data_IF_577384591475
#
_entry.id   IF_577384591475
#
_cell.length_a   1.000
_cell.length_b   1.000
_cell.length_c   1.000
_cell.angle_alpha   90.00
_cell.angle_beta   90.00
_cell.angle_gamma   90.00
#
_symmetry.space_group_name_H-M   'P 1'
#
loop_
_entity.id
_entity.type
_entity.pdbx_description
1 polymer ?
#
# COMPACT_ATOMS: atom_id res chain seq x y z
N UNK A 1 8.65 28.96 -3.00
CA UNK A 1 8.45 30.15 -2.64
C UNK A 1 8.57 30.60 -1.21
N UNK A 2 9.37 29.86 -0.88
CA UNK A 2 9.67 29.82 0.63
C UNK A 2 10.93 30.85 1.15
N UNK A 3 11.13 31.75 0.18
CA UNK A 3 11.88 32.97 0.20
C UNK A 3 10.72 34.25 1.15
N UNK A 4 9.32 33.90 0.63
CA UNK A 4 8.57 34.51 1.11
C UNK A 4 7.96 34.24 2.17
N UNK A 5 7.77 32.98 3.02
CA UNK A 5 7.52 32.65 4.04
C UNK A 5 8.60 32.35 5.32
N UNK A 6 9.63 32.19 5.01
CA UNK A 6 10.48 32.08 6.16
C UNK A 6 10.98 32.97 6.88
N UNK A 7 9.31 33.87 7.68
CA UNK A 7 10.03 35.05 8.73
C UNK A 7 10.66 34.76 9.79
N UNK A 8 10.32 33.57 10.48
CA UNK A 8 10.51 32.98 12.09
C UNK A 8 11.30 31.61 12.12
N UNK A 9 12.19 31.89 13.15
CA UNK A 9 13.20 30.45 13.79
C UNK A 9 12.05 29.56 13.72
N UNK A 10 11.96 28.37 13.26
CA UNK A 10 10.81 26.90 12.90
C UNK A 10 9.89 26.86 12.96
N UNK A 11 9.56 27.88 11.26
CA UNK A 11 8.48 28.06 10.33
C UNK A 11 8.64 26.76 9.58
N UNK A 12 9.78 26.20 9.02
CA UNK A 12 9.61 25.04 8.62
C UNK A 12 8.89 23.45 9.24
N UNK A 13 9.84 23.61 10.48
CA UNK A 13 9.12 22.17 11.54
C UNK A 13 7.49 22.44 11.41
N UNK A 14 6.77 23.58 12.18
CA UNK A 14 5.46 23.74 11.77
C UNK A 14 4.44 23.95 10.75
N UNK A 15 5.52 24.12 9.62
CA UNK A 15 4.35 24.01 7.91
C UNK A 15 4.70 22.62 7.60
N UNK A 16 5.69 21.84 8.12
CA UNK A 16 5.62 20.67 8.09
C UNK A 16 4.79 19.72 8.79
N UNK A 17 4.81 20.09 9.97
CA UNK A 17 3.47 19.15 10.64
C UNK A 17 2.04 19.67 10.25
N UNK A 18 2.15 20.63 9.93
CA UNK A 18 0.70 20.99 9.12
C UNK A 18 0.69 20.02 7.84
N UNK A 19 1.41 20.19 6.98
CA UNK A 19 1.33 19.43 5.76
C UNK A 19 0.93 17.83 6.32
N UNK A 20 2.13 17.72 7.35
CA UNK A 20 1.27 16.05 7.86
C UNK A 20 -0.24 16.10 8.54
N UNK A 21 -0.36 16.80 8.79
CA UNK A 21 -1.41 16.63 9.41
C UNK A 21 -2.77 16.56 8.53
N UNK A 22 -2.40 17.24 7.89
CA UNK A 22 -3.30 17.42 6.02
C UNK A 22 -3.43 16.15 5.55
N UNK A 23 -1.96 15.93 4.89
CA UNK A 23 -2.01 15.00 4.13
C UNK A 23 -1.37 13.33 4.58
N UNK A 24 -2.03 13.35 6.23
CA UNK A 24 -1.56 12.35 6.53
C UNK A 24 -1.96 10.45 5.55
N UNK A 25 -2.66 10.65 4.50
CA UNK A 25 -2.19 9.43 4.06
C UNK A 25 -0.93 9.54 2.99
N UNK A 26 -0.21 10.56 3.15
CA UNK A 26 1.27 9.99 2.34
C UNK A 26 2.29 10.31 3.07
N UNK A 27 2.28 9.42 4.30
CA UNK A 27 3.48 9.92 5.20
C UNK A 27 4.91 9.48 4.38
N UNK A 28 5.15 8.75 3.29
CA UNK A 28 5.95 8.31 2.87
C UNK A 28 6.83 9.44 1.76
N UNK A 29 5.75 10.50 1.54
CA UNK A 29 6.54 11.91 0.57
C UNK A 29 7.17 12.45 1.28
N UNK A 30 8.47 12.71 1.04
CA UNK A 30 9.62 13.82 1.31
C UNK A 30 8.90 15.19 1.46
N UNK A 31 9.48 15.79 2.28
CA UNK A 31 8.52 17.54 2.54
C UNK A 31 9.67 18.27 1.95
N UNK A 32 10.64 19.19 1.18
CA UNK A 32 11.26 20.00 0.96
C UNK A 32 11.04 21.45 1.19
N UNK A 33 11.79 22.50 1.13
CA UNK A 33 11.18 23.89 1.49
C UNK A 33 12.03 24.44 0.57
N UNK A 34 11.84 25.15 -0.65
CA UNK A 34 13.19 25.20 -1.60
C UNK A 34 12.23 27.25 -1.94
N UNK A 35 13.61 27.77 -2.73
CA UNK A 35 13.11 29.01 -3.52
C UNK A 35 14.17 29.02 -4.78
N UNK A 36 13.21 28.99 -5.40
CA UNK A 36 14.02 29.10 -7.08
C UNK A 36 14.72 30.88 -6.75
N UNK A 37 14.30 31.60 -6.27
CA UNK A 37 14.49 32.80 -6.60
C UNK A 37 16.18 32.94 -5.51
N UNK A 38 16.23 32.40 -4.16
CA UNK A 38 17.61 32.44 -3.74
C UNK A 38 18.35 31.14 -3.68
N UNK A 39 17.83 30.36 -4.89
CA UNK A 39 18.65 29.13 -4.83
C UNK A 39 18.87 28.13 -3.83
N UNK A 40 17.82 28.21 -2.76
CA UNK A 40 17.84 27.50 -1.65
C UNK A 40 17.33 26.10 -1.94
N UNK A 41 17.76 25.33 -1.71
CA UNK A 41 16.90 23.84 -1.58
C UNK A 41 16.79 22.86 -3.43
N UNK A 42 17.51 23.67 -4.22
CA UNK A 42 17.34 23.11 -5.40
C UNK A 42 18.50 21.67 -5.47
N UNK A 43 19.81 21.82 -5.46
CA UNK A 43 20.38 20.40 -5.59
C UNK A 43 19.36 19.27 -4.49
N UNK A 44 18.31 20.02 -3.17
CA UNK A 44 18.00 18.70 -2.49
C UNK A 44 16.94 17.91 -3.14
N UNK A 45 16.69 18.93 -3.72
CA UNK A 45 15.16 18.61 -5.14
C UNK A 45 16.05 17.27 -5.68
N UNK A 46 16.79 17.55 -6.55
CA UNK A 46 17.36 16.63 -7.87
C UNK A 46 17.92 15.13 -6.51
N UNK A 47 18.83 15.80 -5.60
CA UNK A 47 19.21 14.54 -4.99
C UNK A 47 17.81 13.34 -4.09
N UNK A 48 16.91 14.06 -3.59
CA UNK A 48 15.67 13.69 -3.28
C UNK A 48 15.22 12.91 -4.31
N UNK A 49 14.95 13.57 -5.90
CA UNK A 49 14.17 12.82 -7.03
C UNK A 49 14.78 11.43 -7.25
N UNK A 50 16.51 11.52 -7.18
CA UNK A 50 17.06 10.08 -7.28
C UNK A 50 16.82 9.61 -6.17
N UNK A 51 16.95 9.57 -4.75
CA UNK A 51 17.03 8.50 -4.03
C UNK A 51 15.19 8.41 -4.01
N UNK A 52 14.16 8.70 -4.66
CA UNK A 52 12.75 8.19 -5.01
C UNK A 52 12.78 7.31 -5.92
N UNK A 53 13.55 8.07 -7.09
CA UNK A 53 13.73 6.91 -8.25
C UNK A 53 14.48 5.59 -7.58
N UNK A 54 15.69 5.49 -6.81
CA UNK A 54 16.22 4.51 -5.76
C UNK A 54 15.13 3.59 -5.36
N UNK A 55 14.63 4.18 -4.94
CA UNK A 55 13.24 3.49 -3.48
C UNK A 55 12.38 2.82 -4.67
N UNK A 56 11.56 3.63 -5.65
CA UNK A 56 10.90 3.05 -6.34
C UNK A 56 11.48 1.77 -7.00
N UNK A 57 12.62 1.67 -7.78
CA UNK A 57 12.62 -0.26 -8.35
C UNK A 57 13.83 -0.93 -7.22
N UNK A 58 13.34 -0.67 -5.72
CA UNK A 58 13.82 -1.92 -4.85
C UNK A 58 12.72 -2.95 -5.01
N UNK A 59 13.34 -4.03 -4.69
CA UNK A 59 12.85 -5.13 -4.81
C UNK A 59 13.32 -6.17 -3.78
N UNK A 60 12.35 -6.51 -3.21
CA UNK A 60 12.31 -7.74 -2.05
C UNK A 60 12.55 -8.95 -2.24
N UNK A 61 13.12 -9.84 -1.80
CA UNK A 61 13.09 -11.41 -2.46
C UNK A 61 12.06 -11.89 -2.13
N UNK A 62 11.24 -12.69 -2.58
CA UNK A 62 10.13 -13.52 -2.18
C UNK A 62 9.95 -13.78 -0.38
N UNK A 63 11.53 -14.64 -0.60
CA UNK A 63 12.02 -15.03 0.95
C UNK A 63 11.30 -14.14 2.50
N UNK A 64 12.10 -13.33 1.70
CA UNK A 64 11.87 -12.09 2.57
C UNK A 64 10.82 -11.21 3.02
N UNK A 65 9.89 -11.29 1.69
CA UNK A 65 8.54 -10.73 1.87
C UNK A 65 7.79 -11.73 2.56
N UNK A 66 7.78 -13.29 2.70
CA UNK A 66 6.81 -14.16 3.34
C UNK A 66 7.33 -14.14 4.61
N UNK A 67 8.24 -13.85 5.23
CA UNK A 67 9.02 -14.03 6.69
C UNK A 67 8.04 -12.66 7.41
N UNK A 68 8.25 -11.62 6.70
CA UNK A 68 7.74 -10.19 6.53
C UNK A 68 6.32 -10.77 7.15
N UNK A 69 5.27 -11.16 6.18
CA UNK A 69 4.03 -11.44 6.15
C UNK A 69 3.47 -12.29 7.10
N UNK A 70 4.36 -13.37 7.76
CA UNK A 70 4.28 -14.17 8.58
C UNK A 70 4.72 -13.26 10.26
N UNK A 71 5.32 -12.80 10.30
CA UNK A 71 5.68 -11.95 11.07
C UNK A 71 4.54 -11.04 11.50
N UNK A 72 4.11 -10.51 10.79
CA UNK A 72 3.29 -9.37 10.63
C UNK A 72 1.63 -10.10 11.37
N UNK A 73 1.25 -11.37 10.96
CA UNK A 73 0.52 -12.06 10.77
C UNK A 73 0.62 -12.57 12.59
N UNK A 74 1.64 -12.67 12.71
CA UNK A 74 1.84 -13.52 14.13
C UNK A 74 1.77 -12.59 15.62
N UNK A 75 2.06 -11.61 14.93
CA UNK A 75 1.74 -9.89 15.67
C UNK A 75 0.41 -9.80 16.12
N UNK A 76 -0.39 -9.24 14.87
CA UNK A 76 -1.68 -8.43 14.66
C UNK A 76 -2.31 -10.23 14.16
N UNK A 77 -3.06 -10.91 14.19
CA UNK A 77 -4.19 -11.69 13.20
C UNK A 77 -5.24 -10.82 12.84
N UNK A 78 -5.43 -11.30 11.33
CA UNK A 78 -6.75 -10.76 10.72
C UNK A 78 -8.01 -11.22 11.30
N UNK A 79 -8.90 -9.88 11.13
CA UNK A 79 -10.49 -10.42 11.71
C UNK A 79 -11.20 -11.59 10.80
N UNK A 80 -11.73 -12.02 12.02
CA UNK A 80 -12.83 -13.04 11.02
C UNK A 80 -13.43 -12.66 10.86
N UNK A 81 -14.34 -12.79 9.76
CA UNK A 81 -15.53 -12.58 9.14
C UNK A 81 -16.41 -13.39 8.65
N UNK A 82 -18.18 -13.60 8.35
CA UNK A 82 -18.69 -14.73 8.81
C UNK A 82 -18.30 -16.22 9.16
N UNK A 83 -17.56 -16.16 9.92
CA UNK A 83 -17.02 -17.56 10.93
C UNK A 83 -15.56 -17.79 10.01
N UNK A 84 -15.02 -16.80 8.84
CA UNK A 84 -13.93 -17.40 8.11
C UNK A 84 -12.71 -16.63 8.68
N UNK A 85 -11.65 -16.99 8.71
CA UNK A 85 -10.31 -16.15 9.19
C UNK A 85 -9.65 -16.06 7.73
N UNK A 86 -9.15 -14.61 7.57
CA UNK A 86 -8.24 -14.63 6.16
C UNK A 86 -7.14 -15.30 6.33
N UNK A 87 -6.69 -15.92 5.63
CA UNK A 87 -5.41 -16.86 5.51
C UNK A 87 -4.71 -16.31 4.27
N UNK A 88 -3.14 -15.95 4.67
CA UNK A 88 -2.83 -14.91 3.54
C UNK A 88 -1.66 -16.88 3.40
N UNK A 89 -1.69 -17.05 1.65
CA UNK A 89 -0.94 -18.60 2.02
C UNK A 89 0.90 -17.61 1.47
N UNK A 90 0.62 -17.08 0.42
CA UNK A 90 2.29 -16.22 0.21
C UNK A 90 1.97 -14.91 -0.62
N UNK A 91 3.24 -14.41 -0.82
CA UNK A 91 3.23 -13.10 -0.40
C UNK A 91 4.13 -12.65 -2.14
N UNK A 92 3.66 -12.46 -3.04
CA UNK A 92 5.41 -11.33 -3.97
C UNK A 92 5.74 -10.36 -4.42
N UNK A 93 6.44 -9.58 -4.94
CA UNK A 93 6.66 -8.23 -5.69
C UNK A 93 6.49 -8.50 -6.88
N UNK A 94 5.20 -8.65 -7.68
CA UNK A 94 5.22 -8.67 -9.34
C UNK A 94 5.83 -7.43 -10.16
N UNK A 95 5.49 -6.15 -9.16
CA UNK A 95 6.36 -5.52 -10.17
C UNK A 95 7.39 -4.03 -8.76
N UNK A 96 7.77 -3.17 -9.93
CA UNK A 96 8.66 -2.37 -8.93
C UNK A 96 8.73 -1.15 -9.12
N UNK A 97 7.86 -0.60 -10.41
CA UNK A 97 7.55 0.51 -10.57
C UNK A 97 5.86 0.76 -11.00
N UNK A 98 5.14 1.18 -9.93
CA UNK A 98 5.52 1.13 -8.51
C UNK A 98 5.61 -0.27 -8.35
N UNK A 99 6.42 -0.34 -6.30
CA UNK A 99 6.27 -1.28 -6.10
C UNK A 99 5.09 -2.16 -5.76
N UNK A 100 4.32 -3.36 -6.44
CA UNK A 100 3.31 -4.11 -5.86
C UNK A 100 3.56 -5.09 -6.14
N UNK A 101 2.97 -5.33 -4.76
CA UNK A 101 2.68 -6.65 -3.90
C UNK A 101 1.60 -7.70 -4.30
N UNK A 102 2.11 -8.50 -4.59
CA UNK A 102 0.50 -9.74 -5.14
C UNK A 102 0.78 -10.52 -3.55
N UNK A 103 -0.47 -10.71 -2.81
CA UNK A 103 -0.68 -11.54 -1.87
C UNK A 103 -1.96 -12.92 -2.43
N UNK A 104 -1.85 -13.81 -2.07
CA UNK A 104 -2.98 -15.31 -2.72
C UNK A 104 -2.98 -15.08 -0.96
N UNK A 105 -4.80 -15.33 -0.82
CA UNK A 105 -5.06 -15.70 0.07
C UNK A 105 -6.53 -16.49 -0.27
N UNK A 106 -6.84 -16.80 1.04
CA UNK A 106 -8.37 -17.62 0.97
C UNK A 106 -9.68 -16.71 -0.33
N UNK A 107 -9.71 -15.82 0.33
CA UNK A 107 -11.08 -15.46 0.01
C UNK A 107 -10.28 -13.70 -0.08
N UNK A 108 -10.75 -12.99 -0.77
CA UNK A 108 -9.93 -11.48 -1.14
C UNK A 108 -11.39 -10.67 -0.53
N UNK A 109 -12.72 -10.90 0.00
CA UNK A 109 -13.65 -10.67 0.83
C UNK A 109 -13.64 -10.51 1.84
N UNK A 110 -12.79 -11.72 3.00
CA UNK A 110 -12.23 -11.02 3.95
C UNK A 110 -11.10 -10.29 4.41
N UNK A 111 -10.63 -9.89 3.09
CA UNK A 111 -9.32 -8.60 3.56
C UNK A 111 -10.28 -7.31 3.63
N UNK A 112 -10.01 -6.81 4.50
CA UNK A 112 -10.71 -5.57 5.35
C UNK A 112 -9.58 -4.22 4.70
N UNK A 113 -9.92 -3.27 4.51
CA UNK A 113 -8.80 -1.88 4.15
C UNK A 113 -8.07 -1.72 5.05
N UNK A 114 -8.80 -1.91 6.47
CA UNK A 114 -7.77 -1.65 7.75
C UNK A 114 -6.35 -2.60 7.77
N UNK A 115 -6.93 -4.10 7.65
CA UNK A 115 -5.56 -4.87 7.47
C UNK A 115 -4.98 -4.72 6.25
N UNK A 116 -5.37 -4.31 5.24
CA UNK A 116 -4.43 -3.81 3.78
C UNK A 116 -3.34 -2.89 4.04
N UNK A 117 -4.47 -1.88 4.96
CA UNK A 117 -3.35 -0.67 5.58
C UNK A 117 -2.38 -1.37 6.65
N UNK A 118 -2.79 -2.40 7.42
CA UNK A 118 -1.99 -3.10 8.26
C UNK A 118 -0.15 -3.77 7.62
N UNK A 119 -0.79 -4.26 6.76
CA UNK A 119 0.24 -5.04 5.90
C UNK A 119 1.23 -3.60 5.40
N UNK A 120 0.30 -3.00 4.22
CA UNK A 120 1.50 -1.51 4.25
C UNK A 120 2.43 -1.21 4.65
N UNK A 121 1.75 -0.90 5.90
CA UNK A 121 2.84 -0.40 7.12
C UNK A 121 3.17 -1.20 7.84
N UNK A 122 3.51 -2.56 7.44
CA UNK A 122 4.50 -3.44 8.14
C UNK A 122 5.63 -3.60 7.07
N UNK A 123 4.76 -3.62 5.87
CA UNK A 123 6.28 -3.46 4.47
C UNK A 123 6.72 -2.25 4.51
N UNK A 124 6.32 -1.18 4.93
CA UNK A 124 6.94 0.41 5.10
C UNK A 124 7.88 0.54 6.64
N UNK A 125 7.55 -0.07 7.24
CA UNK A 125 8.42 -0.27 8.68
C UNK A 125 9.97 -0.59 7.90
N UNK A 126 9.63 -1.77 7.22
CA UNK A 126 11.17 -2.53 6.80
C UNK A 126 11.96 -2.09 5.87
N UNK A 127 11.40 -1.65 4.69
CA UNK A 127 11.48 -1.12 3.39
C UNK A 127 10.52 0.37 2.72
N UNK A 128 11.31 1.29 3.70
CA UNK A 128 10.41 2.86 3.43
C UNK A 128 9.25 3.25 2.40
N UNK A 129 10.32 3.11 1.09
CA UNK A 129 9.40 2.95 -0.07
C UNK A 129 9.52 4.50 0.05
N UNK A 130 10.54 5.21 0.16
CA UNK A 130 10.54 7.10 0.35
C UNK A 130 9.98 7.57 -1.35
N UNK A 131 8.94 8.37 -0.92
CA UNK A 131 8.21 9.47 -2.01
C UNK A 131 7.25 8.18 -3.17
N UNK A 132 7.26 6.93 -2.77
CA UNK A 132 6.90 5.74 -3.98
C UNK A 132 5.85 5.37 -3.09
N UNK A 133 4.56 5.30 -3.42
CA UNK A 133 3.31 4.52 -3.58
C UNK A 133 3.53 2.93 -3.38
N UNK A 134 2.95 1.93 -2.53
CA UNK A 134 3.46 0.96 -3.04
C UNK A 134 1.94 0.18 -3.17
N UNK A 135 1.66 -0.67 -3.85
CA UNK A 135 -0.05 -1.54 -4.65
C UNK A 135 0.10 -2.98 -3.86
N UNK A 136 -0.85 -2.87 -3.16
CA UNK A 136 -1.24 -4.43 -2.55
C UNK A 136 -2.27 -4.85 -3.90
N UNK A 137 -2.35 -5.89 -3.89
CA UNK A 137 -3.10 -6.74 -4.81
C UNK A 137 -3.65 -8.12 -4.20
N UNK A 138 -4.68 -8.77 -3.93
CA UNK A 138 -5.40 -9.51 -2.87
C UNK A 138 -5.70 -10.55 -4.37
N UNK A 139 -5.27 -11.76 -4.45
CA UNK A 139 -5.67 -12.92 -5.38
C UNK A 139 -6.56 -14.05 -4.22
N UNK A 140 -7.61 -14.27 -4.45
CA UNK A 140 -8.67 -15.63 -4.11
C UNK A 140 -7.67 -16.79 -5.05
N UNK A 141 -7.81 -17.64 -4.04
CA UNK A 141 -7.61 -18.97 -4.38
C UNK A 141 -8.47 -19.62 -5.12
N UNK A 142 -8.95 -19.68 -6.43
CA UNK A 142 -11.09 -19.90 -7.37
C UNK A 142 -10.84 -21.21 -6.55
N UNK A 143 -11.53 -21.55 -5.32
CA UNK A 143 -12.58 -23.07 -5.49
C UNK A 143 -13.47 -22.92 -7.07
N UNK A 144 -13.47 -23.91 -8.00
CA UNK A 144 -13.67 -23.43 -9.41
C UNK A 144 -15.47 -24.05 -8.93
N UNK A 145 -16.14 -24.11 -7.83
CA UNK A 145 -17.24 -24.23 -7.45
C UNK A 145 -18.73 -23.70 -7.20
N UNK A 146 -18.56 -22.35 -8.12
CA UNK A 146 -19.81 -21.63 -7.97
C UNK A 146 -20.22 -21.33 -9.21
N UNK A 147 -19.84 -22.26 -10.26
CA UNK A 147 -20.04 -22.19 -11.93
C UNK A 147 -20.89 -23.83 -11.82
N UNK A 148 -22.16 -24.34 -10.79
CA UNK A 148 -23.06 -25.15 -11.53
C UNK A 148 -24.38 -25.15 -10.77
N UNK A 149 -25.20 -24.14 -10.54
CA UNK A 149 -26.19 -24.07 -9.73
C UNK A 149 -27.34 -22.95 -10.47
N UNK A 150 -27.43 -22.80 -11.36
CA UNK A 150 -28.55 -22.02 -12.81
C UNK A 150 -29.29 -22.81 -13.64
N UNK A 151 -29.52 -23.94 -13.67
CA UNK A 151 -30.30 -24.44 -14.87
C UNK A 151 -31.58 -24.45 -14.25
N UNK A 152 -32.12 -23.76 -15.15
CA UNK A 152 -33.46 -23.76 -15.90
C UNK A 152 -34.46 -24.01 -14.74
N UNK A 153 -35.46 -22.83 -14.23
CA UNK A 153 -36.37 -22.71 -14.24
C UNK A 153 -37.24 -22.41 -15.77
N UNK A 154 -37.93 -23.45 -16.62
CA UNK A 154 -38.80 -23.13 -17.54
C UNK A 154 -40.10 -23.91 -17.21
N UNK A 155 -41.19 -23.44 -16.61
CA UNK A 155 -42.70 -23.65 -16.39
C UNK A 155 -43.05 -23.59 -18.03
N UNK A 156 -44.35 -24.64 -18.09
CA UNK A 156 -44.52 -24.48 -19.43
C UNK A 156 -45.41 -25.77 -19.19
N UNK A 157 -46.48 -25.80 -18.35
CA UNK A 157 -48.42 -25.87 -18.59
C UNK A 157 -48.92 -25.99 -20.28
N UNK A 158 -49.52 -26.83 -20.26
CA UNK A 158 -50.23 -27.07 -21.59
C UNK A 158 -49.76 -27.69 -22.82
N UNK A 159 -50.82 -28.51 -23.57
CA UNK A 159 -52.13 -28.50 -23.50
C UNK A 159 -52.61 -29.86 -24.03
N UNK A 160 -53.50 -31.17 -23.97
CA UNK A 160 -54.48 -32.35 -24.50
C UNK A 160 -53.70 -33.04 -24.78
#
# INVERSE_FOLDING_TARGET
KWDLAAKEPGAEAEFRQVVQATLKFLPYVPILFVSALRRKGITQVVDTALRVREARFQRLSTGELNQLVRDAVAAHAPPSKWGQRLRIYYATQARVDPPTFVFFVNDTRLVHFSYERYLENQIRQRYPFEGTPIRLEFRGHAAETHRKGAKTTRRGTGVD
#
